data_IF_567570893188
#
_entry.id   IF_567570893188
#
_cell.length_a   1.000
_cell.length_b   1.000
_cell.length_c   1.000
_cell.angle_alpha   90.00
_cell.angle_beta   90.00
_cell.angle_gamma   90.00
#
_symmetry.space_group_name_H-M   'P 1'
#
loop_
_entity.id
_entity.type
_entity.pdbx_description
1 polymer ?
#
# COMPACT_ATOMS: atom_id res chain seq x y z
N UNK A 1 26.35 35.47 22.30
CA UNK A 1 25.04 34.84 22.77
C UNK A 1 24.14 34.41 21.44
N UNK A 2 24.63 33.66 20.59
CA UNK A 2 25.39 32.32 20.62
C UNK A 2 24.25 31.43 21.33
N UNK A 3 23.31 30.71 20.36
CA UNK A 3 22.37 29.43 20.77
C UNK A 3 21.46 29.08 21.36
N UNK A 4 20.31 29.61 20.61
CA UNK A 4 18.75 28.95 20.97
C UNK A 4 17.83 28.49 19.39
N UNK A 5 18.58 28.58 18.33
CA UNK A 5 17.91 27.78 17.11
C UNK A 5 18.00 26.67 16.88
N UNK A 6 18.91 26.14 16.93
CA UNK A 6 18.80 24.48 17.07
C UNK A 6 18.23 23.70 17.80
N UNK A 7 17.68 24.03 19.25
CA UNK A 7 16.85 23.47 20.23
C UNK A 7 15.18 23.68 19.63
N UNK A 8 14.73 24.39 19.00
CA UNK A 8 13.38 24.49 19.20
C UNK A 8 13.37 23.80 17.65
N UNK A 9 13.91 23.15 16.73
CA UNK A 9 14.13 22.11 15.43
C UNK A 9 14.38 20.73 15.89
N UNK A 10 14.78 20.58 17.14
CA UNK A 10 14.37 19.05 17.64
C UNK A 10 12.93 18.62 18.09
N UNK A 11 12.13 19.56 18.61
CA UNK A 11 10.56 19.70 19.30
C UNK A 11 9.93 19.04 17.93
N UNK A 12 10.23 19.25 16.29
CA UNK A 12 9.37 18.70 15.68
C UNK A 12 9.11 17.42 14.75
N UNK A 13 10.33 16.55 15.79
CA UNK A 13 10.54 15.59 15.96
C UNK A 13 9.51 14.24 15.99
N UNK A 14 8.60 14.47 17.00
CA UNK A 14 8.10 12.67 17.40
C UNK A 14 6.86 13.32 18.10
N UNK A 15 6.05 14.02 17.20
CA UNK A 15 4.05 13.45 17.75
C UNK A 15 3.54 13.09 16.21
N UNK A 16 3.89 11.63 15.69
CA UNK A 16 2.80 11.58 14.91
C UNK A 16 1.85 11.82 15.27
N UNK A 17 0.87 12.50 14.59
CA UNK A 17 -0.52 12.97 14.39
C UNK A 17 -0.52 11.61 13.62
N UNK A 18 -0.73 10.39 14.10
CA UNK A 18 -1.36 9.39 12.91
C UNK A 18 -2.36 9.92 12.59
N UNK A 19 -2.48 10.79 11.38
CA UNK A 19 -3.83 10.84 10.71
C UNK A 19 -4.03 9.77 10.02
N UNK A 20 -5.72 9.26 10.17
CA UNK A 20 -6.68 8.42 9.56
C UNK A 20 -6.03 8.07 8.18
N UNK A 21 -5.33 6.77 7.64
CA UNK A 21 -4.47 6.25 6.83
C UNK A 21 -5.31 5.62 5.67
N UNK A 22 -6.82 4.85 5.94
CA UNK A 22 -7.47 4.44 4.97
C UNK A 22 -8.25 4.88 4.02
N UNK A 23 -7.99 4.54 3.27
CA UNK A 23 -8.56 5.32 2.04
C UNK A 23 -7.72 5.72 0.60
N UNK A 24 -7.90 6.02 -0.14
CA UNK A 24 -6.99 5.99 -1.53
C UNK A 24 -7.16 7.97 -2.01
N UNK A 25 -6.43 8.69 -0.93
CA UNK A 25 -6.45 10.62 -1.23
C UNK A 25 -7.61 11.04 -0.75
N UNK A 26 -7.76 11.90 -0.26
CA UNK A 26 -9.14 12.70 0.17
C UNK A 26 -10.47 12.03 0.71
N UNK A 27 -10.96 12.33 -0.40
CA UNK A 27 -12.28 11.73 -0.76
C UNK A 27 -12.59 10.61 0.25
N UNK A 28 -11.79 9.50 -0.43
CA UNK A 28 -11.74 8.07 -0.28
C UNK A 28 -11.43 8.29 1.47
N UNK A 29 -10.49 8.65 1.47
CA UNK A 29 -10.37 8.94 3.11
C UNK A 29 -11.68 9.38 4.24
N UNK A 30 -11.87 10.28 3.78
CA UNK A 30 -13.15 11.12 4.66
C UNK A 30 -14.45 9.91 4.80
N UNK A 31 -14.26 9.27 3.48
CA UNK A 31 -15.98 8.35 3.54
C UNK A 31 -15.37 7.30 4.30
N UNK A 32 -14.19 6.30 4.21
CA UNK A 32 -13.77 5.37 5.28
C UNK A 32 -13.67 6.02 6.47
N UNK A 33 -13.65 7.04 6.75
CA UNK A 33 -13.42 7.25 8.00
C UNK A 33 -14.99 7.07 8.38
N UNK A 34 -16.12 7.98 7.62
CA UNK A 34 -17.13 8.08 7.96
C UNK A 34 -17.63 6.74 8.52
N UNK A 35 -17.49 6.10 7.65
CA UNK A 35 -18.10 4.16 7.64
C UNK A 35 -17.22 4.09 8.85
N UNK A 36 -16.02 3.87 9.25
CA UNK A 36 -15.80 3.58 10.59
C UNK A 36 -16.14 4.19 12.06
N UNK A 37 -16.50 5.49 11.59
CA UNK A 37 -16.75 6.07 13.14
C UNK A 37 -17.60 5.54 13.98
N UNK A 38 -18.67 4.51 13.80
CA UNK A 38 -19.43 4.03 14.86
C UNK A 38 -19.25 2.74 15.51
N UNK A 39 -17.60 2.42 14.83
CA UNK A 39 -16.82 1.57 15.67
C UNK A 39 -15.36 1.85 16.14
N UNK A 40 -14.56 1.09 16.37
CA UNK A 40 -12.85 1.24 16.78
C UNK A 40 -12.05 1.48 15.84
N UNK A 41 -11.90 3.14 15.41
CA UNK A 41 -11.65 3.31 14.30
C UNK A 41 -10.09 3.43 14.72
N UNK A 42 -8.98 2.87 15.63
CA UNK A 42 -8.20 3.14 15.83
C UNK A 42 -7.84 1.46 15.25
N UNK A 43 -8.54 0.32 15.80
CA UNK A 43 -8.24 -1.11 15.03
C UNK A 43 -8.40 -1.08 13.71
N UNK A 44 -9.35 -0.20 13.13
CA UNK A 44 -9.48 -0.17 11.59
C UNK A 44 -8.40 0.40 11.13
N UNK A 45 -7.58 1.76 11.50
CA UNK A 45 -6.56 2.03 10.76
C UNK A 45 -5.49 1.53 10.86
N UNK A 46 -4.98 0.59 11.95
CA UNK A 46 -3.87 -0.16 12.24
C UNK A 46 -4.18 -1.48 10.69
N UNK A 47 -4.91 -2.09 10.16
CA UNK A 47 -5.23 -2.59 9.47
C UNK A 47 -5.06 -1.99 8.30
N UNK A 48 -5.35 -1.03 8.08
CA UNK A 48 -5.03 0.04 6.72
C UNK A 48 -3.56 0.46 6.64
N UNK A 49 -2.79 0.94 7.77
CA UNK A 49 -1.11 1.13 7.67
C UNK A 49 -0.82 -0.07 7.73
N UNK A 50 -0.51 -1.53 7.69
CA UNK A 50 -0.58 -2.58 7.55
C UNK A 50 -0.42 -2.67 6.21
N UNK A 51 -1.66 -2.86 5.70
CA UNK A 51 -2.12 -2.93 4.10
C UNK A 51 -1.53 -1.78 3.16
N UNK A 52 -1.09 -0.75 3.67
CA UNK A 52 -0.22 0.63 2.68
C UNK A 52 0.97 -0.32 2.86
N UNK A 53 1.90 -0.63 3.92
CA UNK A 53 3.18 -1.06 4.41
C UNK A 53 3.27 -2.19 3.27
N UNK A 54 2.21 -3.35 3.33
CA UNK A 54 2.83 -4.49 2.35
C UNK A 54 2.51 -4.10 1.04
N UNK A 55 1.48 -2.97 0.46
CA UNK A 55 1.85 -2.79 -1.05
C UNK A 55 2.59 -1.80 -1.08
N UNK A 56 3.27 -0.42 -0.82
CA UNK A 56 4.13 0.24 -1.18
C UNK A 56 5.46 -0.25 -0.61
N UNK A 57 5.59 -0.21 0.73
CA UNK A 57 7.07 -1.07 1.60
C UNK A 57 7.46 -1.97 0.93
N UNK A 58 6.57 -3.06 0.96
CA UNK A 58 7.42 -4.57 0.82
C UNK A 58 7.08 -4.94 -0.50
N UNK A 59 6.38 -4.54 -1.50
CA UNK A 59 6.22 -4.74 -2.79
C UNK A 59 5.01 -5.70 -3.03
N UNK A 60 4.46 -6.59 -1.99
CA UNK A 60 3.99 -7.26 -2.08
C UNK A 60 2.57 -7.70 -2.87
N UNK A 61 2.59 -8.49 -3.75
CA UNK A 61 1.03 -8.71 -4.88
C UNK A 61 0.14 -8.22 -4.07
N UNK A 62 -1.11 -7.06 -4.52
CA UNK A 62 -1.87 -6.45 -3.85
C UNK A 62 -2.77 -7.29 -3.62
N UNK A 63 -2.98 -8.60 -4.53
CA UNK A 63 -4.17 -9.11 -4.14
C UNK A 63 -4.14 -10.08 -2.96
N UNK A 64 -2.56 -10.32 -2.43
CA UNK A 64 -1.86 -10.76 -1.29
C UNK A 64 -2.19 -10.04 0.01
N UNK A 65 -1.77 -8.99 -0.59
CA UNK A 65 -2.26 -7.63 0.58
C UNK A 65 -3.71 -7.57 0.78
N UNK A 66 -4.58 -7.43 0.14
CA UNK A 66 -5.95 -7.35 0.51
C UNK A 66 -6.64 -8.65 0.80
N UNK A 67 -5.98 -9.81 0.50
CA UNK A 67 -6.52 -11.15 1.71
C UNK A 67 -6.31 -10.44 3.29
N UNK A 68 -4.36 -10.38 3.53
CA UNK A 68 -4.03 -9.95 4.66
C UNK A 68 -4.93 -9.20 5.59
N UNK A 69 -5.15 -7.69 4.45
CA UNK A 69 -6.46 -6.84 4.59
C UNK A 69 -7.32 -7.32 5.50
N UNK A 70 -8.27 -8.13 4.78
CA UNK A 70 -9.24 -8.77 5.06
C UNK A 70 -9.76 -9.63 6.28
N UNK A 71 -8.57 -10.38 6.20
CA UNK A 71 -8.04 -11.23 7.55
C UNK A 71 -8.04 -10.63 8.75
N UNK A 72 -7.16 -9.32 8.39
CA UNK A 72 -7.39 -7.95 9.94
C UNK A 72 -8.43 -7.40 10.31
N UNK A 73 -9.33 -7.23 9.54
CA UNK A 73 -10.82 -6.92 10.34
C UNK A 73 -11.34 -8.06 10.43
N UNK A 74 -11.31 -9.50 10.07
CA UNK A 74 -11.94 -10.46 11.01
C UNK A 74 -11.73 -11.09 11.87
N UNK A 75 -10.75 -10.24 12.74
CA UNK A 75 -10.05 -10.49 13.85
C UNK A 75 -10.80 -9.72 14.85
N UNK A 76 -11.21 -8.43 14.43
CA UNK A 76 -11.54 -7.93 15.39
C UNK A 76 -12.70 -7.78 16.04
N UNK A 77 -13.15 -7.65 17.28
CA UNK A 77 -13.86 -8.20 17.67
C UNK A 77 -15.17 -7.24 18.01
N UNK A 78 -15.74 -6.67 17.05
CA UNK A 78 -17.25 -6.01 16.75
C UNK A 78 -17.72 -6.30 15.95
N UNK A 79 -19.29 -6.74 16.25
CA UNK A 79 -20.33 -7.03 15.24
C UNK A 79 -20.10 -6.05 14.10
N UNK A 80 -20.19 -4.57 14.50
CA UNK A 80 -20.38 -3.52 13.33
C UNK A 80 -19.18 -3.92 12.37
N UNK A 81 -17.80 -3.85 12.71
CA UNK A 81 -16.59 -4.91 12.04
C UNK A 81 -16.42 -5.94 10.86
N UNK A 82 -17.35 -6.29 12.00
CA UNK A 82 -17.67 -8.17 11.15
C UNK A 82 -18.57 -7.91 10.35
N UNK A 83 -19.70 -7.27 10.29
CA UNK A 83 -20.82 -7.20 9.56
C UNK A 83 -21.11 -5.72 7.99
N UNK A 84 -20.59 -4.73 8.85
CA UNK A 84 -20.41 -3.70 7.98
C UNK A 84 -18.71 -3.14 7.37
N UNK A 85 -17.85 -3.02 8.42
CA UNK A 85 -16.79 -2.49 8.01
C UNK A 85 -16.14 -3.76 6.59
N UNK A 86 -16.03 -4.78 7.36
CA UNK A 86 -15.18 -5.41 6.37
C UNK A 86 -15.89 -5.65 4.97
N UNK A 87 -16.81 -6.19 5.13
CA UNK A 87 -17.54 -6.22 3.30
C UNK A 87 -17.59 -4.96 3.02
N UNK A 88 -17.35 -3.66 3.21
CA UNK A 88 -17.65 -2.49 2.53
C UNK A 88 -15.93 -2.80 2.07
N UNK A 89 -15.07 -2.42 3.18
CA UNK A 89 -13.47 -2.66 2.90
C UNK A 89 -12.77 -3.80 2.04
N UNK A 90 -12.92 -4.51 2.49
CA UNK A 90 -12.55 -5.81 1.57
C UNK A 90 -13.14 -6.08 0.14
N UNK A 91 -14.35 -5.39 0.30
CA UNK A 91 -15.48 -5.57 -1.02
C UNK A 91 -14.63 -4.26 -2.38
N UNK A 92 -13.94 -2.84 -1.36
CA UNK A 92 -13.72 -1.90 -2.59
C UNK A 92 -12.05 -2.24 -2.55
N UNK A 93 -11.44 -2.75 -1.84
CA UNK A 93 -9.75 -3.00 -2.38
C UNK A 93 -9.74 -4.18 -3.41
N UNK A 94 -10.59 -5.05 -3.18
CA UNK A 94 -10.15 -6.33 -4.24
C UNK A 94 -10.96 -5.98 -5.70
N UNK A 95 -12.58 -4.94 -5.27
CA UNK A 95 -12.92 -4.18 -6.54
C UNK A 95 -11.37 -3.73 -7.61
N UNK A 96 -11.04 -2.39 -6.55
CA UNK A 96 -9.74 -2.07 -6.76
C UNK A 96 -8.52 -2.70 -7.78
N UNK A 97 -8.05 -4.03 -7.08
CA UNK A 97 -7.33 -4.63 -7.54
C UNK A 97 -7.64 -5.26 -9.04
N UNK A 98 -8.85 -5.67 -9.03
CA UNK A 98 -9.33 -6.08 -10.06
C UNK A 98 -9.21 -5.26 -11.54
N UNK A 99 -10.22 -3.71 -10.70
CA UNK A 99 -10.15 -2.73 -12.11
C UNK A 99 -8.53 -2.44 -12.18
N UNK A 100 -7.36 -2.27 -11.92
CA UNK A 100 -5.54 -2.82 -12.36
C UNK A 100 -5.70 -3.11 -13.18
N UNK A 101 -5.99 -4.88 -12.49
CA UNK A 101 -5.89 -5.88 -13.65
C UNK A 101 -6.06 -5.99 -14.60
N UNK A 102 -7.69 -5.38 -14.72
CA UNK A 102 -7.87 -5.51 -16.15
C UNK A 102 -7.63 -4.51 -16.81
N UNK A 103 -7.17 -2.99 -16.54
CA UNK A 103 -6.77 -2.24 -17.41
C UNK A 103 -5.38 -2.61 -18.19
N UNK A 104 -4.34 -3.79 -17.85
CA UNK A 104 -3.31 -4.37 -17.85
C UNK A 104 -3.33 -5.31 -19.10
N UNK A 105 -4.80 -6.14 -19.22
CA UNK A 105 -5.19 -6.68 -20.47
C UNK A 105 -5.74 -5.98 -21.21
N UNK A 106 -5.93 -4.71 -21.50
CA UNK A 106 -6.59 -3.77 -22.51
C UNK A 106 -5.66 -3.20 -23.30
N UNK A 107 -4.64 -3.86 -23.60
CA UNK A 107 -3.46 -3.09 -24.37
C UNK A 107 -3.47 -3.82 -25.92
N UNK A 108 -4.20 -2.96 -27.17
CA UNK A 108 -3.35 -3.89 -28.41
C UNK A 108 -2.35 -3.49 -28.33
N UNK A 109 -1.67 -4.02 -28.69
CA UNK A 109 0.03 -5.03 -29.18
C UNK A 109 -0.06 -4.16 -30.47
N UNK A 110 -0.04 -2.86 -30.72
CA UNK A 110 0.61 -2.03 -31.68
C UNK A 110 1.50 -0.95 -31.92
N UNK A 111 2.44 -0.78 -31.46
CA UNK A 111 4.01 0.09 -31.60
C UNK A 111 4.99 -0.29 -31.86
N UNK A 112 5.08 -0.35 -33.05
CA UNK A 112 6.17 -0.25 -34.04
C UNK A 112 5.69 1.25 -34.76
N UNK A 113 6.44 2.01 -34.28
CA UNK A 113 8.00 3.01 -34.66
C UNK A 113 7.82 4.33 -33.77
N UNK A 114 8.89 4.69 -33.85
CA UNK A 114 10.07 6.11 -34.26
C UNK A 114 11.05 5.01 -32.99
N UNK A 115 12.12 4.91 -33.31
CA UNK A 115 13.40 4.69 -33.14
C UNK A 115 14.18 6.30 -33.60
N UNK A 116 14.89 7.12 -32.88
CA UNK A 116 16.22 7.55 -33.20
C UNK A 116 17.58 6.46 -32.67
N UNK A 117 18.45 5.96 -33.79
CA UNK A 117 19.70 5.11 -33.39
C UNK A 117 20.52 6.11 -32.22
N UNK A 118 20.99 5.24 -31.65
CA UNK A 118 22.58 5.53 -31.14
C UNK A 118 23.11 4.52 -30.38
N UNK A 119 24.67 3.81 -31.27
CA UNK A 119 25.71 2.81 -31.36
C UNK A 119 26.09 2.86 -29.56
N UNK A 120 26.26 1.55 -29.72
CA UNK A 120 27.62 1.03 -28.93
C UNK A 120 26.95 -0.34 -27.89
N UNK A 121 27.72 -1.25 -27.48
CA UNK A 121 27.01 -2.35 -27.63
C UNK A 121 27.24 -3.02 -26.02
N UNK A 122 25.84 -4.38 -25.62
CA UNK A 122 25.64 -4.76 -25.06
C UNK A 122 26.73 -6.11 -24.31
N UNK A 123 27.29 -5.58 -23.00
CA UNK A 123 27.85 -6.54 -22.25
C UNK A 123 26.68 -7.80 -21.34
N UNK A 124 27.05 -8.50 -22.22
CA UNK A 124 26.33 -9.82 -21.59
C UNK A 124 26.33 -10.59 -20.16
N UNK A 125 25.42 -10.37 -19.09
CA UNK A 125 26.33 -10.97 -17.70
C UNK A 125 25.03 -11.83 -17.20
N UNK A 126 25.39 -13.21 -17.85
CA UNK A 126 24.44 -14.22 -17.30
C UNK A 126 23.95 -14.17 -15.55
N UNK A 127 22.58 -15.04 -15.15
CA UNK A 127 22.14 -14.89 -14.38
C UNK A 127 22.94 -16.18 -13.12
N UNK A 128 23.64 -16.33 -12.06
CA UNK A 128 24.30 -17.17 -11.26
C UNK A 128 24.53 -16.70 -10.09
N UNK A 129 23.70 -16.20 -9.03
CA UNK A 129 24.07 -15.74 -8.17
C UNK A 129 22.73 -16.40 -6.67
N UNK A 130 21.97 -17.49 -7.43
CA UNK A 130 21.04 -17.99 -6.88
C UNK A 130 21.67 -19.51 -6.39
N UNK A 131 22.84 -19.84 -6.18
CA UNK A 131 23.19 -21.65 -5.66
C UNK A 131 24.05 -21.65 -4.28
N UNK A 132 24.29 -20.63 -3.91
CA UNK A 132 24.97 -20.39 -2.44
C UNK A 132 24.45 -20.43 -1.27
N UNK A 133 22.84 -20.61 -0.81
CA UNK A 133 22.65 -20.07 -0.19
C UNK A 133 21.56 -21.78 0.38
N UNK A 134 21.81 -22.69 0.04
CA UNK A 134 21.50 -23.73 0.63
C UNK A 134 22.77 -25.08 1.86
N UNK A 135 23.84 -24.21 1.92
CA UNK A 135 25.06 -24.55 2.77
C UNK A 135 25.75 -23.37 3.91
N UNK A 136 24.72 -22.85 5.04
CA UNK A 136 24.93 -22.71 6.06
C UNK A 136 24.01 -23.22 6.79
#
# INVERSE_FOLDING_TARGET
>A
MEFYLPSLLLAMQITGTEGWKCGIGPVSSTISYIIAFPSDITEIDKCCIEHDTLVDGLHLPRKEADQIFCECLATKDSWYIKHVVKPLFCTSVVLYTKWFDNDKGTKPVNQQIIQPDNDKPQERVEPSLLRNLERL
#
